data_IF_593193757797
#
_entry.id   IF_593193757797
#
_cell.length_a   1.000
_cell.length_b   1.000
_cell.length_c   1.000
_cell.angle_alpha   90.00
_cell.angle_beta   90.00
_cell.angle_gamma   90.00
#
_symmetry.space_group_name_H-M   'P 1'
#
loop_
_entity.id
_entity.type
_entity.pdbx_description
1 polymer ?
#
# COMPACT_ATOMS: atom_id res chain seq x y z
N UNK A 1 34.45 -15.89 18.08
CA UNK A 1 33.40 -15.92 18.77
C UNK A 1 32.48 -15.03 18.15
N UNK A 2 31.72 -15.79 17.93
CA UNK A 2 30.23 -15.78 17.13
C UNK A 2 29.58 -14.49 18.13
N UNK A 3 29.17 -13.19 18.00
CA UNK A 3 28.34 -13.08 18.59
C UNK A 3 26.60 -12.87 18.03
N UNK A 4 26.28 -13.80 19.27
CA UNK A 4 24.97 -14.16 18.22
C UNK A 4 24.03 -12.81 18.91
N UNK A 5 23.59 -12.44 17.73
CA UNK A 5 22.45 -10.83 17.51
C UNK A 5 21.77 -11.14 18.73
N UNK A 6 21.34 -10.55 19.71
CA UNK A 6 20.54 -10.54 21.08
C UNK A 6 19.12 -10.41 20.36
N UNK A 7 18.95 -9.91 18.93
CA UNK A 7 17.68 -9.97 18.23
C UNK A 7 17.98 -10.34 16.47
N UNK A 8 17.19 -11.75 16.74
CA UNK A 8 17.14 -12.12 15.10
C UNK A 8 16.46 -11.18 13.93
N UNK A 9 17.00 -11.19 12.65
CA UNK A 9 16.47 -10.81 11.48
C UNK A 9 14.84 -10.57 11.44
N UNK A 10 14.79 -12.15 11.79
CA UNK A 10 12.84 -12.48 11.56
C UNK A 10 12.72 -11.32 12.63
N UNK A 11 12.99 -11.49 13.74
CA UNK A 11 12.29 -10.34 14.67
C UNK A 11 12.02 -9.19 14.29
N UNK A 12 13.13 -9.08 13.87
CA UNK A 12 13.83 -7.21 13.46
C UNK A 12 12.83 -6.77 12.09
N UNK A 13 12.66 -7.57 11.52
CA UNK A 13 11.65 -7.69 10.21
C UNK A 13 10.45 -7.42 10.87
N UNK A 14 9.76 -8.45 11.39
CA UNK A 14 8.38 -8.66 12.01
C UNK A 14 8.16 -7.01 12.83
N UNK A 15 9.36 -6.79 13.68
CA UNK A 15 8.75 -5.56 14.50
C UNK A 15 8.57 -4.42 13.29
N UNK A 16 9.30 -4.31 11.97
CA UNK A 16 9.40 -3.19 11.40
C UNK A 16 7.73 -3.29 10.58
N UNK A 17 7.33 -4.67 9.81
CA UNK A 17 6.38 -5.04 10.10
C UNK A 17 5.33 -4.73 10.45
N UNK A 18 4.92 -4.81 11.81
CA UNK A 18 4.22 -4.36 12.62
C UNK A 18 3.82 -2.96 13.20
N UNK A 19 4.96 -2.45 13.27
CA UNK A 19 4.76 -0.59 13.31
C UNK A 19 4.45 -0.03 11.89
N UNK A 20 4.65 -0.50 10.59
CA UNK A 20 4.24 0.13 9.44
C UNK A 20 3.20 -0.02 9.13
N UNK A 21 2.83 -1.87 9.40
CA UNK A 21 1.61 -1.81 9.10
C UNK A 21 0.08 -1.59 9.93
N UNK A 22 0.66 -1.59 11.01
CA UNK A 22 -0.33 -0.37 11.63
C UNK A 22 -0.33 1.04 11.25
N UNK A 23 0.46 1.61 11.12
CA UNK A 23 0.40 2.98 10.55
C UNK A 23 -0.33 3.04 9.40
N UNK A 24 -0.08 2.01 8.12
CA UNK A 24 -1.21 2.24 6.80
C UNK A 24 -2.30 1.61 7.19
N UNK A 25 -2.75 1.04 8.16
CA UNK A 25 -3.73 0.69 8.49
C UNK A 25 -4.84 1.72 9.16
N UNK A 26 -3.91 2.63 10.14
CA UNK A 26 -4.38 3.67 10.52
C UNK A 26 -5.36 5.03 9.34
N UNK A 27 -4.60 5.06 8.32
CA UNK A 27 -4.83 5.81 7.79
C UNK A 27 -5.93 5.16 6.86
N UNK A 28 -5.63 3.80 6.39
CA UNK A 28 -7.05 3.41 5.89
C UNK A 28 -8.57 2.97 6.87
N UNK A 29 -8.12 3.64 8.16
CA UNK A 29 -8.79 3.56 9.25
C UNK A 29 -9.54 5.13 8.88
N UNK A 30 -8.96 6.27 8.91
CA UNK A 30 -9.07 7.69 8.71
C UNK A 30 -9.71 7.68 7.50
N UNK A 31 -9.77 6.89 6.06
CA UNK A 31 -9.98 6.74 5.31
C UNK A 31 -11.86 6.08 4.94
N UNK A 32 -11.92 4.88 6.00
CA UNK A 32 -13.30 4.41 6.05
C UNK A 32 -14.19 5.00 6.87
N UNK A 33 -13.44 5.14 8.20
CA UNK A 33 -14.30 5.21 9.30
C UNK A 33 -14.55 7.13 9.75
N UNK A 34 -13.30 7.40 9.03
CA UNK A 34 -13.25 9.15 9.37
C UNK A 34 -12.71 9.24 10.86
N UNK A 35 -12.31 8.21 11.65
CA UNK A 35 -11.45 8.28 13.28
C UNK A 35 -10.43 9.69 12.94
N UNK A 36 -10.03 9.78 14.10
CA UNK A 36 -9.02 10.49 14.33
C UNK A 36 -8.98 11.89 13.18
N UNK A 37 -9.88 12.53 13.17
CA UNK A 37 -9.81 13.23 11.84
C UNK A 37 -9.92 13.05 10.60
N UNK A 38 -9.91 11.94 10.35
CA UNK A 38 -10.25 11.48 9.25
C UNK A 38 -11.33 11.69 8.10
N UNK A 39 -11.21 11.94 6.74
CA UNK A 39 -12.27 12.52 6.10
C UNK A 39 -13.31 11.22 6.46
N UNK A 40 -13.52 10.00 6.70
CA UNK A 40 -14.73 9.26 6.21
C UNK A 40 -14.60 8.95 4.79
N UNK A 41 -15.31 7.63 4.36
CA UNK A 41 -15.33 7.08 2.84
C UNK A 41 -16.16 8.54 2.19
N UNK A 42 -17.05 9.39 2.41
CA UNK A 42 -17.77 9.91 1.50
C UNK A 42 -16.46 10.97 1.62
N UNK A 43 -15.80 11.68 2.65
CA UNK A 43 -15.14 12.79 2.20
C UNK A 43 -13.80 12.41 1.52
N UNK A 44 -13.08 11.41 1.65
CA UNK A 44 -11.89 10.92 0.95
C UNK A 44 -12.59 10.28 -1.10
N UNK A 45 -13.97 9.66 -0.84
CA UNK A 45 -14.33 9.83 -2.61
C UNK A 45 -14.53 11.42 -3.23
N UNK A 46 -14.67 12.05 -2.49
CA UNK A 46 -14.08 13.36 -3.07
C UNK A 46 -13.10 13.86 -2.99
N UNK A 47 -12.39 13.07 -2.47
CA UNK A 47 -10.66 13.75 -2.60
C UNK A 47 -9.88 12.57 -4.00
N UNK A 48 -10.75 11.53 -3.90
CA UNK A 48 -10.13 10.73 -4.99
C UNK A 48 -11.16 11.30 -6.48
N UNK A 49 -12.16 12.19 -6.46
CA UNK A 49 -12.68 12.85 -7.24
C UNK A 49 -11.78 13.70 -8.05
N UNK A 50 -11.52 14.33 -6.64
CA UNK A 50 -10.55 15.79 -7.12
C UNK A 50 -9.02 15.40 -7.74
N UNK A 51 -8.39 14.42 -7.71
CA UNK A 51 -7.50 13.50 -7.93
C UNK A 51 -7.86 12.99 -9.56
N UNK A 52 -8.97 13.24 -10.19
CA UNK A 52 -9.50 13.11 -11.98
C UNK A 52 -9.42 11.38 -11.82
N UNK A 53 -9.58 10.40 -10.65
CA UNK A 53 -9.57 9.11 -11.20
C UNK A 53 -10.99 9.03 -11.34
N UNK A 54 -11.58 8.70 -12.24
CA UNK A 54 -12.83 7.39 -12.71
C UNK A 54 -13.16 6.54 -12.22
N UNK A 55 -14.50 5.88 -11.95
CA UNK A 55 -15.16 5.63 -10.67
C UNK A 55 -14.52 6.17 -9.54
N UNK A 56 -14.73 6.97 -8.61
CA UNK A 56 -14.07 7.55 -7.87
C UNK A 56 -14.53 6.66 -6.22
N UNK A 57 -16.00 6.24 -5.94
CA UNK A 57 -16.29 5.81 -5.39
C UNK A 57 -15.42 3.99 -5.21
N UNK A 58 -15.28 3.07 -6.46
CA UNK A 58 -14.64 2.88 -6.43
C UNK A 58 -13.30 2.26 -5.87
N UNK A 59 -12.59 3.49 -6.45
CA UNK A 59 -10.94 3.60 -6.42
C UNK A 59 -10.54 3.94 -4.63
N UNK A 60 -11.68 4.85 -3.96
CA UNK A 60 -12.00 5.53 -2.99
C UNK A 60 -12.02 3.79 -1.90
N UNK A 61 -13.03 3.30 -2.23
CA UNK A 61 -13.14 1.78 -1.71
C UNK A 61 -11.32 0.89 -1.58
N UNK A 62 -10.72 0.69 -2.88
CA UNK A 62 -9.77 -0.15 -3.07
C UNK A 62 -8.63 0.26 -2.39
N UNK A 63 -8.43 1.75 -2.63
CA UNK A 63 -7.13 2.55 -1.62
C UNK A 63 -7.56 2.37 -0.42
N UNK A 64 -8.42 2.47 0.19
CA UNK A 64 -9.18 2.29 1.77
C UNK A 64 -8.81 1.19 2.64
N UNK A 65 -9.48 0.35 1.59
CA UNK A 65 -9.20 -1.23 1.88
C UNK A 65 -7.93 -1.61 2.01
N UNK A 66 -7.13 -1.78 0.97
CA UNK A 66 -6.11 -1.97 0.57
C UNK A 66 -5.37 -1.29 1.63
N UNK A 67 -5.49 -0.32 2.69
CA UNK A 67 -4.91 0.20 3.81
C UNK A 67 -5.21 -0.21 5.14
N UNK A 68 -5.97 -0.12 5.51
CA UNK A 68 -6.86 -1.11 6.25
C UNK A 68 -6.61 -2.41 6.76
N UNK A 69 -7.30 -2.96 5.28
CA UNK A 69 -7.09 -4.51 5.64
C UNK A 69 -5.56 -5.30 5.07
N UNK A 70 -5.53 -4.49 4.30
CA UNK A 70 -3.71 -4.66 3.61
C UNK A 70 -2.80 -4.46 4.87
N UNK A 71 -3.10 -3.10 5.45
CA UNK A 71 -2.24 -2.77 6.56
C UNK A 71 -1.81 -3.64 7.96
N UNK A 72 -3.01 -4.21 7.96
CA UNK A 72 -3.46 -5.08 9.66
C UNK A 72 -2.82 -6.62 8.93
N UNK A 73 -3.02 -7.07 7.74
CA UNK A 73 -2.50 -8.81 7.17
C UNK A 73 -1.47 -7.79 7.09
N UNK A 74 -0.36 -7.05 6.70
CA UNK A 74 0.55 -6.90 6.48
C UNK A 74 1.49 -7.17 7.54
N UNK A 75 1.01 -6.07 8.46
CA UNK A 75 1.17 -6.49 10.44
C UNK A 75 1.68 -7.84 10.84
N UNK A 76 0.82 -8.31 10.84
CA UNK A 76 0.52 -10.03 10.93
C UNK A 76 1.23 -11.10 9.93
N UNK A 77 2.05 -10.45 9.07
CA UNK A 77 2.51 -11.23 8.19
C UNK A 77 1.96 -12.36 7.00
N UNK A 78 0.82 -11.64 6.65
CA UNK A 78 -0.52 -12.91 6.20
C UNK A 78 -0.49 -12.34 4.69
N UNK A 79 -0.14 -13.55 4.32
CA UNK A 79 -0.33 -13.41 2.45
C UNK A 79 0.78 -12.36 2.45
N UNK A 80 2.14 -12.43 2.96
CA UNK A 80 2.81 -11.39 2.96
C UNK A 80 3.87 -10.72 1.31
N UNK A 81 3.81 -11.75 0.82
CA UNK A 81 4.52 -11.06 -0.63
C UNK A 81 3.37 -10.14 -1.39
N UNK A 82 2.27 -11.15 -1.63
CA UNK A 82 0.63 -10.26 -2.06
C UNK A 82 0.58 -9.10 -1.54
N UNK A 83 0.17 -9.16 -0.32
CA UNK A 83 -0.26 -7.44 0.65
C UNK A 83 1.25 -6.57 0.70
N UNK A 84 2.20 -6.98 0.63
CA UNK A 84 2.87 -6.22 0.68
C UNK A 84 3.43 -5.61 -1.05
N UNK A 85 3.07 -6.51 -2.06
CA UNK A 85 3.18 -6.02 -3.36
C UNK A 85 1.87 -4.95 -3.48
N UNK A 86 0.34 -4.91 -3.23
CA UNK A 86 -0.63 -4.33 -3.19
C UNK A 86 -0.66 -3.23 -2.07
N UNK A 87 0.33 -3.30 -1.04
CA UNK A 87 0.89 -1.85 -0.38
C UNK A 87 1.51 -1.00 -1.07
N UNK A 88 2.52 -1.84 -1.79
CA UNK A 88 3.82 -0.86 -2.84
C UNK A 88 3.19 -0.04 -3.74
N UNK A 89 2.23 -1.12 -4.34
CA UNK A 89 1.27 -0.11 -5.45
C UNK A 89 0.14 0.56 -4.84
N UNK A 90 0.00 0.62 -4.03
CA UNK A 90 -1.01 1.76 -3.02
C UNK A 90 -0.55 3.20 -3.04
N UNK A 91 0.90 2.82 -2.31
CA UNK A 91 1.88 3.98 -1.98
C UNK A 91 2.56 4.41 -3.63
N UNK A 92 3.15 3.53 -4.56
CA UNK A 92 3.40 4.16 -5.47
C UNK A 92 2.27 5.39 -6.37
N UNK A 93 0.67 5.12 -6.10
CA UNK A 93 -0.25 5.37 -6.49
C UNK A 93 -0.38 6.56 -5.96
N UNK A 94 -0.28 6.72 -4.45
CA UNK A 94 -0.35 7.67 -4.05
C UNK A 94 0.42 8.78 -3.86
N UNK A 95 2.00 8.33 -4.46
CA UNK A 95 3.04 9.22 -4.56
C UNK A 95 2.44 10.09 -5.68
N UNK A 96 2.14 9.73 -7.22
CA UNK A 96 1.41 9.59 -8.36
C UNK A 96 0.43 10.73 -8.21
N UNK A 97 -0.57 10.50 -6.97
CA UNK A 97 -1.72 11.12 -7.65
C UNK A 97 -1.77 12.18 -6.33
N UNK A 98 -1.02 12.29 -5.51
CA UNK A 98 -1.79 12.93 -4.34
C UNK A 98 -0.46 13.99 -3.84
N UNK A 99 1.01 13.48 -4.44
CA UNK A 99 2.58 14.08 -3.63
C UNK A 99 3.10 14.23 -4.84
N UNK A 100 3.34 13.89 -6.04
CA UNK A 100 3.91 14.07 -7.34
C UNK A 100 3.70 15.96 -7.61
N UNK A 101 5.21 16.23 -7.83
CA UNK A 101 5.37 17.59 -8.15
C UNK A 101 5.39 18.53 -6.69
N UNK A 102 5.34 17.92 -5.38
CA UNK A 102 5.63 18.84 -4.13
C UNK A 102 6.76 18.56 -3.69
N UNK A 103 7.83 18.26 -4.26
CA UNK A 103 8.97 17.59 -3.35
C UNK A 103 9.00 16.52 -2.60
N UNK A 104 9.69 16.34 -2.11
CA UNK A 104 10.29 15.19 -1.30
C UNK A 104 9.98 15.23 0.39
N UNK A 105 9.36 16.51 0.44
CA UNK A 105 10.01 16.15 2.06
C UNK A 105 8.09 16.67 2.69
N UNK A 106 7.71 15.53 3.19
CA UNK A 106 6.36 15.51 4.13
C UNK A 106 5.53 16.79 4.73
N UNK A 107 6.64 18.01 5.66
CA UNK A 107 6.17 19.29 5.62
C UNK A 107 5.25 19.94 4.67
N UNK A 108 5.82 20.02 3.30
CA UNK A 108 5.31 20.40 2.05
C UNK A 108 4.42 19.33 1.36
N UNK A 109 3.99 18.41 2.22
CA UNK A 109 2.82 17.52 1.45
C UNK A 109 3.68 16.98 0.57
N UNK A 110 5.05 16.70 0.04
CA UNK A 110 6.15 15.76 -0.38
C UNK A 110 5.82 14.30 -0.76
N UNK A 111 6.75 13.28 -1.20
CA UNK A 111 6.69 11.62 -0.97
C UNK A 111 7.02 11.47 -0.52
N UNK A 112 8.31 11.76 1.00
CA UNK A 112 8.85 10.96 1.72
C UNK A 112 8.15 10.07 2.35
N UNK A 113 6.93 10.59 3.40
CA UNK A 113 6.19 9.47 3.59
C UNK A 113 5.25 8.23 2.85
N UNK A 114 4.69 8.72 1.45
CA UNK A 114 4.28 7.15 0.83
C UNK A 114 5.36 6.45 0.48
N UNK A 115 6.80 6.97 0.28
CA UNK A 115 8.18 6.50 -0.23
C UNK A 115 8.43 5.62 0.81
N UNK A 116 8.50 6.14 2.09
CA UNK A 116 9.37 5.24 3.25
C UNK A 116 8.44 3.96 3.15
N UNK A 117 7.26 4.35 3.55
CA UNK A 117 5.78 3.49 3.48
C UNK A 117 6.48 2.08 2.91
N UNK A 118 6.30 2.23 0.91
CA UNK A 118 6.27 1.48 -0.17
C UNK A 118 7.42 1.12 -0.06
N UNK A 119 8.49 2.16 0.29
CA UNK A 119 9.64 0.91 0.37
C UNK A 119 10.19 -0.14 1.24
N UNK A 120 9.45 0.15 2.89
CA UNK A 120 9.50 -0.99 3.95
C UNK A 120 8.32 -2.18 3.26
N UNK A 121 7.59 -1.75 2.59
CA UNK A 121 6.83 -2.63 1.69
C UNK A 121 7.04 -3.88 0.84
N UNK A 122 8.39 -2.77 0.18
CA UNK A 122 8.66 -3.45 -1.11
C UNK A 122 10.26 -4.43 -0.10
N UNK A 123 10.55 -3.94 0.60
CA UNK A 123 11.38 -4.66 1.28
C UNK A 123 10.66 -5.95 1.89
N UNK A 124 9.88 -5.83 2.85
CA UNK A 124 9.50 -6.96 3.09
C UNK A 124 8.69 -7.87 2.58
N UNK A 125 8.13 -7.76 1.18
CA UNK A 125 7.34 -8.50 0.13
C UNK A 125 8.64 -9.72 -0.44
N UNK A 126 10.00 -8.47 -1.02
CA UNK A 126 11.29 -9.43 -1.11
C UNK A 126 11.58 -10.68 -0.03
N UNK A 127 11.49 -10.35 1.19
CA UNK A 127 12.05 -11.24 2.34
C UNK A 127 11.17 -12.31 2.40
N UNK A 128 11.94 -13.64 3.05
CA UNK A 128 11.29 -14.39 3.57
C UNK A 128 10.05 -13.50 4.77
N UNK A 129 8.78 -14.65 4.86
CA UNK A 129 7.76 -13.68 6.20
C UNK A 129 8.59 -14.10 7.57
N UNK A 130 9.72 -14.77 7.97
CA UNK A 130 10.28 -15.17 8.86
C UNK A 130 9.49 -16.12 9.81
N UNK A 131 10.02 -16.33 11.17
CA UNK A 131 9.28 -16.82 12.36
C UNK A 131 8.08 -16.59 12.95
N UNK A 132 8.08 -15.09 12.57
CA UNK A 132 7.20 -14.60 13.56
C UNK A 132 6.01 -13.69 12.35
N UNK A 133 5.37 -14.73 11.45
CA UNK A 133 4.55 -14.18 10.49
C UNK A 133 3.70 -15.33 11.05
N UNK A 134 1.95 -14.80 10.27
CA UNK A 134 0.63 -15.47 9.75
C UNK A 134 0.95 -16.83 9.31
N UNK A 135 1.39 -16.47 7.99
CA UNK A 135 2.02 -17.59 6.79
C UNK A 135 2.55 -18.71 7.71
N UNK A 136 4.05 -18.41 8.25
CA UNK A 136 4.66 -19.73 8.93
C UNK A 136 3.68 -20.05 10.54
N UNK A 137 3.01 -19.87 11.16
CA UNK A 137 1.85 -20.18 11.89
C UNK A 137 1.18 -20.92 11.78
N UNK A 138 0.25 -20.51 10.20
CA UNK A 138 -0.30 -21.42 9.61
C UNK A 138 -0.09 -22.22 8.84
N UNK A 139 1.13 -22.83 8.48
CA UNK A 139 1.62 -23.61 7.34
C UNK A 139 1.11 -23.47 6.27
N UNK A 140 1.37 -22.37 5.85
CA UNK A 140 0.86 -21.72 4.67
C UNK A 140 2.27 -22.36 3.32
N UNK A 141 1.89 -22.54 1.99
CA UNK A 141 3.30 -22.37 1.64
C UNK A 141 3.64 -21.23 1.21
N UNK A 142 5.38 -21.58 1.20
CA UNK A 142 6.01 -20.55 1.20
C UNK A 142 5.82 -19.44 -0.20
N UNK A 143 5.65 -18.52 -0.39
CA UNK A 143 5.37 -18.03 -1.47
C UNK A 143 6.31 -16.70 -1.71
N UNK A 144 7.14 -17.44 -2.74
CA UNK A 144 8.86 -16.79 -2.88
C UNK A 144 8.34 -15.53 -3.05
N UNK A 145 9.44 -14.62 -3.61
CA UNK A 145 9.46 -12.93 -4.14
C UNK A 145 8.99 -13.33 -5.87
N UNK A 146 8.94 -14.37 -6.38
CA UNK A 146 8.08 -14.34 -7.48
C UNK A 146 6.78 -14.12 -7.51
N UNK A 147 6.09 -14.38 -5.96
CA UNK A 147 4.63 -14.02 -6.05
C UNK A 147 4.65 -12.32 -6.11
N UNK A 148 5.22 -11.89 -5.26
CA UNK A 148 5.56 -10.79 -4.95
C UNK A 148 5.91 -9.61 -6.65
N UNK A 149 6.70 -10.04 -7.04
CA UNK A 149 6.80 -9.56 -8.51
C UNK A 149 5.51 -9.63 -9.57
N UNK A 150 4.87 -10.78 -9.66
CA UNK A 150 4.41 -11.34 -10.69
C UNK A 150 2.54 -10.23 -9.73
N UNK A 151 2.71 -9.96 -8.52
CA UNK A 151 1.44 -9.24 -8.31
C UNK A 151 1.43 -7.72 -8.81
N UNK A 152 2.86 -7.88 -8.37
CA UNK A 152 3.67 -5.61 -8.04
C UNK A 152 3.01 -5.35 -9.77
N UNK A 153 3.43 -6.59 -10.98
CA UNK A 153 3.79 -5.93 -12.32
C UNK A 153 2.27 -5.99 -12.99
N UNK A 154 1.24 -7.29 -12.32
CA UNK A 154 0.14 -7.53 -12.62
C UNK A 154 -0.60 -6.11 -12.39
N UNK A 155 -0.67 -5.84 -11.07
CA UNK A 155 -1.33 -4.86 -10.15
C UNK A 155 -1.09 -3.43 -11.13
N UNK A 156 0.18 -3.14 -11.27
CA UNK A 156 0.47 -2.02 -11.80
C UNK A 156 0.06 -2.12 -13.24
N UNK A 157 0.16 -2.96 -13.87
CA UNK A 157 -0.49 -2.72 -15.65
C UNK A 157 -1.60 -2.23 -15.30
N UNK A 158 -2.61 -3.23 -14.64
CA UNK A 158 -4.18 -3.09 -14.28
C UNK A 158 -4.18 -1.59 -13.79
N UNK A 159 -3.67 -0.71 -13.14
CA UNK A 159 -3.72 0.75 -12.81
C UNK A 159 -3.38 1.44 -13.62
N UNK A 160 -2.00 0.94 -14.51
CA UNK A 160 -1.91 2.15 -15.37
C UNK A 160 -3.15 2.08 -16.81
N UNK A 161 -3.80 0.86 -17.11
CA UNK A 161 -4.41 0.55 -18.16
C UNK A 161 -5.75 1.45 -17.82
N UNK A 162 -6.15 1.15 -16.39
CA UNK A 162 -7.73 1.79 -16.49
C UNK A 162 -7.28 3.28 -15.88
N UNK A 163 -6.48 3.79 -15.50
CA UNK A 163 -5.99 5.41 -15.90
C UNK A 163 -5.94 6.04 -16.91
N UNK A 164 -5.26 5.18 -17.98
CA UNK A 164 -5.36 5.72 -19.15
C UNK A 164 -6.58 5.52 -19.77
N UNK A 165 -7.53 4.30 -19.74
CA UNK A 165 -8.79 4.29 -20.52
C UNK A 165 -9.37 5.44 -19.78
N UNK A 166 -9.54 6.09 -18.78
CA UNK A 166 -9.98 7.07 -18.39
C UNK A 166 -9.94 8.46 -18.99
N UNK A 167 -8.27 8.49 -19.34
CA UNK A 167 -8.21 9.80 -19.88
C UNK A 167 -8.63 10.33 -20.89
N UNK A 168 -8.71 8.59 -21.70
CA UNK A 168 -8.77 8.82 -23.40
C UNK A 168 -10.52 9.10 -23.34
N UNK A 169 -11.52 8.39 -22.98
CA UNK A 169 -12.84 8.43 -22.58
C UNK A 169 -13.15 10.43 -22.03
N UNK A 170 -12.29 10.65 -21.08
CA UNK A 170 -12.90 11.99 -20.97
C UNK A 170 -12.70 13.52 -22.15
N UNK A 171 -11.39 13.17 -23.07
CA UNK A 171 -11.34 13.89 -24.24
C UNK A 171 -12.27 13.63 -25.14
N UNK A 172 -12.63 12.54 -25.45
CA UNK A 172 -13.96 11.92 -26.51
C UNK A 172 -14.80 13.20 -26.01
N UNK A 173 -15.50 12.89 -24.74
CA UNK A 173 -16.56 13.30 -24.07
C UNK A 173 -16.88 14.83 -24.24
N UNK A 174 -15.20 15.45 -24.16
CA UNK A 174 -15.37 17.06 -24.15
C UNK A 174 -15.27 17.64 -25.70
N UNK A 175 -15.14 16.66 -26.68
CA UNK A 175 -15.12 17.07 -27.85
C UNK A 175 -16.40 16.75 -28.79
N UNK A 176 -17.39 16.19 -27.88
CA UNK A 176 -18.67 16.07 -28.29
C UNK A 176 -19.66 16.96 -27.89
#
# INVERSE_FOLDING_TARGET
>A
MVVTSVISTDLALALVRVVVGLVIAAHGAQKVLGVWGGPGLAGWTQGVTRMGMRAPVFWAWVSSFSELAGGIAFAFGFLLPVVAAALTIQMGVAIERAHWGKGFWNSKGGIEFPFTLGAVAAINGIADPGAYSLDRALGLPAMGVGVYLVVLVVGTVAYVLSSRASAERAKVNRAA
#
